data_IF_725012462271
#
_entry.id   IF_725012462271
#
_cell.length_a   1.000
_cell.length_b   1.000
_cell.length_c   1.000
_cell.angle_alpha   90.00
_cell.angle_beta   90.00
_cell.angle_gamma   90.00
#
_symmetry.space_group_name_H-M   'P 1'
#
loop_
_entity.id
_entity.type
_entity.pdbx_description
1 polymer ?
#
# COMPACT_ATOMS: atom_id res chain seq x y z
N UNK A 1 -12.18 25.78 -6.03
CA UNK A 1 -10.78 25.79 -4.96
C UNK A 1 -11.97 25.98 -3.61
N UNK A 2 -12.32 27.15 -2.85
CA UNK A 2 -12.80 27.40 -2.02
C UNK A 2 -14.09 26.46 -1.45
N UNK A 3 -14.47 25.63 -2.04
CA UNK A 3 -15.38 24.38 -1.47
C UNK A 3 -14.92 23.55 -0.85
N UNK A 4 -14.19 23.24 -1.44
CA UNK A 4 -13.27 21.87 -0.48
C UNK A 4 -12.28 22.48 0.76
N UNK A 5 -11.57 23.08 0.72
CA UNK A 5 -11.42 23.86 2.22
C UNK A 5 -12.43 23.83 3.14
N UNK A 6 -13.93 24.50 3.16
CA UNK A 6 -15.04 24.30 4.03
C UNK A 6 -15.63 22.91 3.97
N UNK A 7 -15.69 21.70 3.11
CA UNK A 7 -15.60 20.43 3.15
C UNK A 7 -14.92 19.69 4.58
N UNK A 8 -13.60 20.05 4.86
CA UNK A 8 -12.47 19.58 6.04
C UNK A 8 -12.68 20.17 6.42
N UNK A 9 -13.81 21.43 7.19
CA UNK A 9 -13.87 22.05 8.41
C UNK A 9 -15.12 21.43 8.74
N UNK A 10 -16.07 21.09 7.77
CA UNK A 10 -17.05 20.89 8.78
C UNK A 10 -17.30 19.97 9.53
N UNK A 11 -16.04 18.80 10.01
CA UNK A 11 -15.97 17.84 11.39
C UNK A 11 -15.50 18.28 12.13
N UNK A 12 -14.82 19.77 12.40
CA UNK A 12 -14.45 19.91 13.12
C UNK A 12 -14.95 20.47 14.22
N UNK A 13 -15.10 20.40 15.34
CA UNK A 13 -15.80 20.79 16.79
C UNK A 13 -14.53 21.38 17.56
N UNK A 14 -15.16 23.31 17.70
CA UNK A 14 -14.18 23.92 18.15
C UNK A 14 -14.21 23.99 19.94
N UNK A 15 -13.48 23.67 20.57
CA UNK A 15 -13.74 23.62 22.21
C UNK A 15 -12.79 24.66 22.74
N UNK A 16 -13.41 25.80 22.97
CA UNK A 16 -13.17 26.84 23.73
C UNK A 16 -12.27 26.80 25.27
N UNK A 17 -12.65 25.57 25.64
CA UNK A 17 -12.04 25.86 27.22
C UNK A 17 -11.11 24.45 27.31
N UNK A 18 -9.94 23.98 26.11
CA UNK A 18 -9.63 23.10 26.20
C UNK A 18 -8.47 23.77 24.89
N UNK A 19 -6.80 23.51 25.65
CA UNK A 19 -5.91 23.70 24.80
C UNK A 19 -5.60 23.01 23.60
N UNK A 20 -5.14 23.65 22.45
CA UNK A 20 -5.09 23.00 21.53
C UNK A 20 -3.97 21.87 21.94
N UNK A 21 -3.47 20.74 21.20
CA UNK A 21 -2.70 19.77 20.75
C UNK A 21 -2.75 18.95 20.09
N UNK A 22 -1.49 18.36 19.70
CA UNK A 22 -1.43 18.05 18.48
C UNK A 22 -1.40 16.17 19.18
N UNK A 23 -2.59 15.32 18.55
CA UNK A 23 -2.60 14.28 18.27
C UNK A 23 -2.45 13.33 17.06
N UNK A 24 -2.14 12.27 17.81
CA UNK A 24 -1.54 11.28 16.62
C UNK A 24 -3.20 10.27 16.35
N UNK A 25 -3.80 10.75 15.28
CA UNK A 25 -5.21 10.15 15.21
C UNK A 25 -5.13 8.82 14.81
N UNK A 26 -4.13 7.93 14.63
CA UNK A 26 -4.36 6.29 14.73
C UNK A 26 -4.14 5.52 16.12
N UNK A 27 -3.60 6.52 17.19
CA UNK A 27 -3.38 6.10 18.57
C UNK A 27 -3.27 7.32 19.18
N UNK A 28 -4.48 7.58 19.89
CA UNK A 28 -4.44 8.68 20.99
C UNK A 28 -3.70 9.10 22.03
N UNK A 29 -3.40 7.02 22.61
CA UNK A 29 -2.90 7.14 23.70
C UNK A 29 -1.45 6.93 24.18
N UNK A 30 -1.14 5.94 22.99
CA UNK A 30 0.21 5.93 22.80
C UNK A 30 1.03 6.74 21.93
N UNK A 31 0.55 7.56 20.88
CA UNK A 31 0.99 9.10 20.29
C UNK A 31 1.71 8.27 18.50
N UNK A 32 2.37 9.25 18.27
CA UNK A 32 2.79 8.75 16.96
C UNK A 32 4.32 7.66 17.63
N UNK A 33 4.63 6.76 17.18
CA UNK A 33 5.21 5.88 17.31
C UNK A 33 5.47 5.12 15.61
N UNK A 34 6.91 5.06 15.19
CA UNK A 34 8.03 4.55 13.71
C UNK A 34 7.19 3.16 14.27
N UNK A 35 7.07 2.55 14.79
CA UNK A 35 6.63 0.76 15.08
C UNK A 35 5.45 1.41 14.72
N UNK A 36 4.24 1.93 15.12
CA UNK A 36 2.48 1.86 14.89
C UNK A 36 2.70 2.23 13.55
N UNK A 37 3.42 3.46 12.59
CA UNK A 37 3.12 3.54 11.67
C UNK A 37 3.39 2.52 10.70
N UNK A 38 4.82 2.11 10.81
CA UNK A 38 5.16 0.72 9.87
C UNK A 38 4.03 -0.11 10.04
N UNK A 39 3.44 -0.27 10.82
CA UNK A 39 2.35 -1.51 10.91
C UNK A 39 0.87 -1.22 10.31
N UNK A 40 0.76 0.04 10.62
CA UNK A 40 -0.42 0.55 9.52
C UNK A 40 -0.66 0.84 8.22
N UNK A 41 0.45 0.91 8.03
CA UNK A 41 1.42 1.05 6.70
C UNK A 41 1.52 -0.62 5.82
N UNK A 42 1.85 -1.26 6.90
CA UNK A 42 2.14 -2.47 5.88
C UNK A 42 0.66 -3.63 6.19
N UNK A 43 -0.38 -3.43 7.14
CA UNK A 43 -1.43 -4.00 7.20
C UNK A 43 -2.56 -3.58 6.12
N UNK A 44 -2.28 -1.86 5.52
CA UNK A 44 -3.13 -1.73 4.19
C UNK A 44 -2.67 -2.54 2.98
N UNK A 45 -1.08 -2.41 2.90
CA UNK A 45 -0.25 -3.15 1.82
C UNK A 45 -1.02 -4.88 1.58
N UNK A 46 -1.51 -5.20 2.82
CA UNK A 46 -2.24 -6.87 2.64
C UNK A 46 -3.44 -6.69 1.53
N UNK A 47 -4.28 -5.71 2.26
CA UNK A 47 -5.85 -5.54 1.37
C UNK A 47 -5.17 -5.06 -0.06
N UNK A 48 -3.82 -4.35 -0.26
CA UNK A 48 -3.72 -4.14 -1.96
C UNK A 48 -3.24 -5.65 -2.56
N UNK A 49 -2.81 -6.55 -2.32
CA UNK A 49 -2.74 -7.54 -2.87
C UNK A 49 -3.47 -8.01 -3.68
N UNK A 50 -4.78 -7.68 -3.57
CA UNK A 50 -5.90 -8.21 -4.45
C UNK A 50 -5.97 -7.67 -5.39
N UNK A 51 -5.40 -6.48 -5.47
CA UNK A 51 -5.03 -5.55 -7.03
C UNK A 51 -3.79 -5.93 -8.24
N UNK A 52 -2.65 -6.45 -7.43
CA UNK A 52 -1.57 -7.10 -7.94
C UNK A 52 -1.65 -7.37 -9.65
N UNK A 53 -2.96 -7.82 -10.15
CA UNK A 53 -3.20 -8.31 -11.27
C UNK A 53 -3.12 -6.86 -12.01
N UNK A 54 -3.94 -5.94 -11.96
CA UNK A 54 -4.45 -4.61 -12.44
C UNK A 54 -2.68 -3.84 -12.85
N UNK A 55 -1.72 -4.14 -11.81
CA UNK A 55 -0.62 -3.22 -11.56
C UNK A 55 0.24 -4.14 -12.82
N UNK A 56 0.29 -5.45 -13.00
CA UNK A 56 0.78 -6.13 -13.96
C UNK A 56 0.79 -5.67 -15.30
N UNK A 57 -0.08 -5.33 -15.51
CA UNK A 57 -0.99 -4.52 -16.97
C UNK A 57 -1.35 -3.34 -16.85
N UNK A 58 -0.41 -2.92 -15.95
CA UNK A 58 -0.77 -0.67 -15.94
C UNK A 58 0.47 -0.46 -17.54
N UNK A 59 -0.36 0.33 -17.76
CA UNK A 59 0.02 1.06 -18.82
C UNK A 59 1.46 1.93 -18.33
N UNK A 60 1.85 2.55 -17.64
CA UNK A 60 3.26 2.96 -17.20
C UNK A 60 4.53 1.97 -17.17
N UNK A 61 3.70 0.60 -17.03
CA UNK A 61 4.60 -0.48 -16.74
C UNK A 61 5.38 -0.77 -18.35
N UNK A 62 6.70 -0.97 -18.45
CA UNK A 62 7.28 -1.53 -19.51
C UNK A 62 6.68 -2.81 -19.86
N UNK A 63 6.51 -3.18 -20.88
CA UNK A 63 5.93 -4.95 -21.23
C UNK A 63 7.06 -5.64 -21.06
N UNK A 64 8.19 -5.29 -20.94
CA UNK A 64 8.94 -6.31 -20.29
C UNK A 64 8.85 -6.84 -18.71
N UNK A 65 9.05 -5.83 -18.02
CA UNK A 65 8.58 -6.22 -16.64
C UNK A 65 7.52 -6.45 -16.75
N UNK A 66 6.39 -5.92 -16.89
CA UNK A 66 5.01 -7.11 -17.08
C UNK A 66 4.90 -8.58 -17.54
N UNK A 67 5.75 -9.12 -18.19
CA UNK A 67 5.82 -10.26 -18.59
C UNK A 67 6.70 -10.82 -17.83
N UNK A 68 8.23 -10.14 -17.46
CA UNK A 68 8.91 -10.96 -16.39
C UNK A 68 8.00 -11.43 -14.73
N UNK A 69 7.12 -10.17 -14.18
CA UNK A 69 6.66 -10.58 -13.24
C UNK A 69 5.58 -11.81 -13.28
N UNK A 70 5.06 -11.49 -14.78
CA UNK A 70 3.85 -12.38 -15.01
C UNK A 70 4.79 -14.07 -15.04
N UNK A 71 5.51 -14.30 -15.53
CA UNK A 71 6.57 -15.26 -15.64
C UNK A 71 7.02 -15.97 -14.29
N UNK A 72 7.00 -15.17 -13.72
CA UNK A 72 7.41 -14.93 -12.15
C UNK A 72 6.34 -15.54 -11.27
N UNK A 73 5.11 -14.98 -11.12
CA UNK A 73 3.71 -15.43 -10.42
C UNK A 73 3.21 -16.89 -10.88
N UNK A 74 3.94 -17.15 -12.30
CA UNK A 74 3.54 -18.76 -12.73
C UNK A 74 4.31 -19.34 -12.55
N UNK A 75 5.01 -19.46 -11.94
CA UNK A 75 6.73 -20.41 -11.64
C UNK A 75 7.46 -20.68 -12.54
N UNK A 76 7.32 -19.62 -14.22
CA UNK A 76 8.06 -20.11 -15.30
C UNK A 76 9.31 -19.58 -16.29
N UNK A 77 9.79 -19.10 -15.02
CA UNK A 77 11.22 -18.88 -14.96
C UNK A 77 12.20 -19.80 -15.24
N UNK A 78 13.09 -19.79 -16.26
CA UNK A 78 14.08 -21.01 -16.49
C UNK A 78 15.08 -20.86 -14.95
N UNK A 79 14.11 -21.07 -13.92
CA UNK A 79 15.49 -22.02 -12.81
C UNK A 79 15.79 -22.98 -12.87
N UNK A 80 16.87 -22.95 -12.33
CA UNK A 80 17.55 -24.35 -12.15
C UNK A 80 16.60 -25.41 -11.88
N UNK A 81 15.32 -25.08 -10.60
CA UNK A 81 14.08 -26.08 -9.95
C UNK A 81 13.37 -26.28 -11.22
N UNK A 82 12.78 -25.13 -12.13
CA UNK A 82 11.61 -25.03 -13.06
C UNK A 82 12.42 -26.30 -14.27
N UNK A 83 13.80 -26.09 -14.37
CA UNK A 83 14.19 -26.99 -15.55
C UNK A 83 14.53 -28.67 -15.05
N UNK A 84 15.04 -29.19 -13.89
CA UNK A 84 14.51 -30.00 -13.50
C UNK A 84 13.43 -30.31 -13.71
N UNK A 85 11.91 -30.10 -12.69
CA UNK A 85 10.53 -30.34 -12.98
C UNK A 85 10.45 -30.62 -14.21
N UNK A 86 10.99 -29.58 -15.13
CA UNK A 86 10.49 -30.27 -16.43
C UNK A 86 11.13 -31.12 -17.47
N UNK A 87 12.07 -31.69 -16.82
CA UNK A 87 13.06 -32.68 -17.40
C UNK A 87 13.97 -32.17 -18.52
N UNK A 88 14.27 -30.90 -18.40
CA UNK A 88 15.37 -30.22 -19.46
C UNK A 88 16.56 -30.59 -19.01
N UNK A 89 16.88 -30.72 -17.70
CA UNK A 89 18.17 -30.68 -17.44
C UNK A 89 18.18 -31.94 -15.84
#
# INVERSE_FOLDING_TARGET
MMGECQALLLPISLQTHISDRWQWLPDSETGYSVRGVYQLLTSQDMIALGDGHNLIWHRQVSLKVSILAWRLLRDRLPTKTNLVTRGVI
#
